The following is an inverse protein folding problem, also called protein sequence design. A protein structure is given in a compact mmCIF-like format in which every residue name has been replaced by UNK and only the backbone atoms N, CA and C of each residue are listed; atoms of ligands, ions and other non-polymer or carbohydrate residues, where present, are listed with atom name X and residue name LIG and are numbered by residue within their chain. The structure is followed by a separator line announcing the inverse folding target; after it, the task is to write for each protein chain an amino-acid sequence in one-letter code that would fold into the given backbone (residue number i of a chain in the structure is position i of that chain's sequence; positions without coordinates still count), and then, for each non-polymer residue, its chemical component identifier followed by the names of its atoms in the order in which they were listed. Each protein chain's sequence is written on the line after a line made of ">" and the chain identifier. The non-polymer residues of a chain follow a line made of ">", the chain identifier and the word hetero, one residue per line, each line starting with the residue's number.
data_IF_671280445813
#
_entry.id   IF_671280445813
#
_cell.length_a   1.000
_cell.length_b   1.000
_cell.length_c   1.000
_cell.angle_alpha   90.00
_cell.angle_beta   90.00
_cell.angle_gamma   90.00
#
_symmetry.space_group_name_H-M   'P 1'
#
loop_
_entity.id
_entity.type
_entity.pdbx_description
1 polymer ?
#
# COMPACT_ATOMS: atom_id res chain seq x y z
N UNK A 1 -2.65 -9.98 -3.61
CA UNK A 1 -2.87 -8.83 -5.24
C UNK A 1 -2.17 -8.02 -4.50
N UNK A 2 -2.29 -6.74 -3.67
CA UNK A 2 -1.88 -5.55 -3.56
C UNK A 2 -0.16 -6.04 -2.80
N UNK A 3 0.21 -6.79 -2.41
CA UNK A 3 1.06 -7.44 -1.87
C UNK A 3 2.36 -7.69 -3.04
N UNK A 4 1.49 -8.37 -3.96
CA UNK A 4 2.59 -8.71 -5.49
C UNK A 4 2.73 -7.58 -6.18
N UNK A 5 1.73 -6.69 -5.96
CA UNK A 5 1.46 -5.40 -7.08
C UNK A 5 3.17 -4.54 -6.37
N UNK A 6 2.75 -4.11 -5.17
CA UNK A 6 3.94 -3.63 -4.53
C UNK A 6 4.87 -4.18 -4.19
N UNK A 7 5.24 -5.63 -4.06
CA UNK A 7 6.56 -5.94 -4.50
C UNK A 7 7.16 -5.58 -5.67
N UNK A 8 6.21 -5.48 -6.80
CA UNK A 8 6.58 -5.34 -8.06
C UNK A 8 7.59 -4.24 -8.38
N UNK A 9 6.44 -3.12 -7.99
CA UNK A 9 6.09 -1.66 -8.15
C UNK A 9 7.67 -1.11 -7.28
N UNK A 10 8.23 -1.80 -5.92
CA UNK A 10 8.87 -1.66 -5.16
C UNK A 10 10.40 -2.06 -5.69
N UNK A 11 10.72 -2.96 -6.24
CA UNK A 11 11.55 -3.52 -6.93
C UNK A 11 12.15 -2.65 -8.64
N UNK A 12 10.91 -2.21 -8.90
CA UNK A 12 11.16 -1.25 -10.24
C UNK A 12 11.50 -0.01 -9.86
N UNK A 13 10.91 0.26 -8.98
CA UNK A 13 11.01 1.96 -8.74
C UNK A 13 11.50 2.30 -7.37
N UNK A 14 11.64 1.38 -6.38
CA UNK A 14 12.38 1.86 -5.63
C UNK A 14 11.66 2.70 -4.27
N UNK A 15 10.67 2.08 -4.53
CA UNK A 15 9.41 2.72 -3.73
C UNK A 15 7.90 2.07 -3.79
N UNK A 16 7.66 1.97 -2.33
CA UNK A 16 6.16 1.14 -1.98
C UNK A 16 4.79 2.28 -2.20
N UNK A 17 3.93 1.97 -2.46
CA UNK A 17 3.06 2.63 -2.78
C UNK A 17 1.83 2.26 -1.73
N UNK A 18 0.99 3.06 -1.01
CA UNK A 18 0.07 2.99 0.20
C UNK A 18 -0.68 1.93 -0.96
N UNK A 19 -1.72 0.62 -0.31
CA UNK A 19 -2.80 0.46 -1.08
C UNK A 19 -4.15 0.63 -0.43
N UNK A 20 -3.85 0.89 0.80
CA UNK A 20 -4.87 1.05 2.18
C UNK A 20 -6.28 1.66 1.07
N UNK A 21 -5.99 2.80 0.80
CA UNK A 21 -7.41 3.86 0.44
C UNK A 21 -7.90 2.91 -1.15
N UNK A 22 -7.05 2.61 -1.61
CA UNK A 22 -7.48 1.93 -3.09
C UNK A 22 -7.92 0.30 -2.83
N UNK A 23 -7.93 0.26 -2.26
CA UNK A 23 -8.48 -1.32 -1.66
C UNK A 23 -9.73 -1.12 -0.86
N UNK A 24 -9.39 -0.07 -0.03
CA UNK A 24 -10.74 0.36 0.68
C UNK A 24 -12.05 0.32 -0.73
N UNK A 25 -12.00 1.70 -1.85
CA UNK A 25 -12.56 1.95 -2.98
C UNK A 25 -12.83 0.59 -3.58
N UNK A 26 -11.94 -0.21 -3.97
CA UNK A 26 -12.15 -1.79 -4.57
C UNK A 26 -13.01 -2.50 -3.99
N UNK A 27 -12.96 -2.91 -2.27
CA UNK A 27 -13.52 -3.28 -1.84
C UNK A 27 -15.25 -3.30 -1.30
N UNK A 28 -15.16 -1.33 -1.48
CA UNK A 28 -16.89 -1.45 -1.01
C UNK A 28 -17.25 -1.49 -2.87
N UNK A 29 -16.97 -1.37 -3.84
CA UNK A 29 -17.31 -1.22 -5.28
C UNK A 29 -17.72 -3.06 -5.70
N UNK A 30 -16.61 -4.11 -4.97
CA UNK A 30 -16.85 -5.13 -5.09
C UNK A 30 -18.33 -5.53 -4.62
N UNK A 31 -17.79 -5.49 -2.70
CA UNK A 31 -19.12 -5.80 -2.48
C UNK A 31 -20.38 -5.36 -3.03
N UNK A 32 -20.35 -4.07 -3.29
CA UNK A 32 -21.54 -3.19 -3.57
C UNK A 32 -21.92 -4.03 -4.67
N UNK A 33 -21.53 -4.04 -5.91
CA UNK A 33 -22.09 -4.71 -6.78
C UNK A 33 -21.98 -5.87 -7.29
N UNK A 34 -21.44 -7.17 -6.55
CA UNK A 34 -21.32 -8.26 -6.81
C UNK A 34 -22.05 -9.20 -5.47
N UNK A 35 -21.58 -8.46 -4.86
CA UNK A 35 -22.57 -9.26 -3.28
C UNK A 35 -23.69 -8.68 -3.04
N UNK A 36 -24.19 -7.35 -3.50
CA UNK A 36 -25.36 -6.79 -3.73
C UNK A 36 -25.53 -6.48 -1.91
N UNK A 37 -24.51 -6.63 -1.10
CA UNK A 37 -24.30 -6.07 0.00
C UNK A 37 -24.09 -4.60 0.38
N UNK A 38 -24.60 -3.77 1.34
CA UNK A 38 -23.49 -2.67 1.69
C UNK A 38 -23.26 -2.97 3.50
N UNK A 39 -21.78 -3.30 3.24
CA UNK A 39 -21.17 -3.27 4.95
C UNK A 39 -20.34 -3.23 4.85
N UNK A 40 -19.92 -1.77 5.41
CA UNK A 40 -18.80 -1.16 5.97
C UNK A 40 -17.46 -1.77 6.57
N UNK A 41 -17.96 -3.25 7.63
CA UNK A 41 -17.38 -3.87 8.07
C UNK A 41 -16.76 -4.77 7.36
N UNK A 42 -17.44 -5.47 6.46
CA UNK A 42 -16.75 -6.09 5.59
C UNK A 42 -15.71 -5.72 4.51
N UNK A 43 -16.08 -4.35 3.86
CA UNK A 43 -14.98 -3.35 3.18
C UNK A 43 -13.57 -3.08 4.16
N UNK A 44 -13.92 -2.46 5.16
CA UNK A 44 -12.84 -2.75 6.54
C UNK A 44 -11.83 -3.90 6.84
N UNK A 45 -12.58 -4.93 6.47
CA UNK A 45 -11.84 -6.22 6.84
C UNK A 45 -11.30 -6.49 5.39
N UNK A 46 -11.47 -6.37 4.25
CA UNK A 46 -10.98 -6.60 3.01
C UNK A 46 -9.90 -5.30 3.06
N UNK A 47 -10.00 -4.17 3.20
CA UNK A 47 -9.03 -2.77 3.52
C UNK A 47 -7.89 -3.54 4.07
N UNK A 48 -8.29 -3.87 5.62
CA UNK A 48 -7.02 -4.63 6.21
C UNK A 48 -6.06 -5.38 6.15
N UNK A 49 -6.67 -6.45 5.29
CA UNK A 49 -5.73 -7.49 4.87
C UNK A 49 -5.27 -6.93 3.77
N UNK A 50 -5.68 -6.32 2.69
CA UNK A 50 -5.16 -5.69 2.12
C UNK A 50 -3.59 -4.97 2.70
N UNK A 51 -4.07 -4.10 2.90
CA UNK A 51 -2.74 -3.31 4.35
C UNK A 51 -1.90 -3.70 4.79
N UNK A 52 -2.18 -5.53 5.42
CA UNK A 52 -1.30 -6.20 5.78
C UNK A 52 -0.34 -6.58 4.73
N UNK A 53 -0.87 -7.09 3.55
CA UNK A 53 -0.01 -8.11 2.81
C UNK A 53 0.45 -6.54 1.58
N UNK A 54 0.26 -5.54 1.83
CA UNK A 54 1.37 -4.48 1.80
C UNK A 54 2.53 -4.33 2.46
N UNK A 55 2.17 -4.07 3.66
CA UNK A 55 3.10 -4.35 4.67
C UNK A 55 4.13 -5.07 4.53
N UNK A 56 3.69 -6.36 4.59
CA UNK A 56 4.58 -7.51 4.55
C UNK A 56 5.55 -7.30 3.31
N UNK A 57 4.99 -6.78 2.37
CA UNK A 57 5.82 -6.72 1.18
C UNK A 57 6.70 -5.71 1.37
N UNK A 58 6.71 -4.51 1.60
CA UNK A 58 7.20 -3.41 1.99
C UNK A 58 8.46 -3.63 2.71
N UNK A 59 8.60 -4.76 3.85
CA UNK A 59 9.29 -5.27 4.50
C UNK A 59 10.47 -5.78 3.43
N UNK A 60 10.04 -7.07 3.21
CA UNK A 60 10.73 -7.67 2.49
C UNK A 60 11.60 -6.99 1.31
N UNK A 61 10.40 -6.29 0.26
CA UNK A 61 11.83 -5.71 -0.26
C UNK A 61 13.22 -4.84 0.04
N UNK A 62 12.71 -4.04 0.73
CA UNK A 62 13.84 -3.21 1.61
C UNK A 62 14.91 -3.90 2.46
N UNK A 63 14.62 -5.21 2.99
CA UNK A 63 15.73 -6.17 3.87
C UNK A 63 16.19 -6.94 2.98
N UNK A 64 15.30 -7.67 2.31
CA UNK A 64 15.81 -9.01 1.38
C UNK A 64 16.67 -8.69 0.46
N UNK A 65 16.37 -7.88 -0.40
CA UNK A 65 18.03 -7.64 -1.47
C UNK A 65 19.37 -7.60 -0.91
N UNK A 66 19.69 -6.95 0.60
CA UNK A 66 20.59 -7.02 1.43
C UNK A 66 21.63 -8.95 1.41
N UNK A 67 20.34 -9.50 1.69
CA UNK A 67 20.67 -11.12 2.18
C UNK A 67 21.44 -11.46 0.28
N UNK A 68 20.67 -10.99 -0.73
CA UNK A 68 21.25 -11.50 -1.66
C UNK A 68 22.44 -10.94 -2.18
N UNK A 69 22.96 -9.48 -1.85
CA UNK A 69 24.07 -8.81 -2.11
C UNK A 69 25.11 -9.55 -1.26
N UNK A 70 25.08 -10.32 0.21
CA UNK A 70 25.71 -10.73 1.22
C UNK A 70 26.62 -12.13 0.59
N UNK A 71 25.16 -12.87 -0.17
CA UNK A 71 25.63 -13.69 -1.02
C UNK A 71 26.37 -13.72 -2.50
N UNK A 72 26.13 -12.85 -2.90
CA UNK A 72 26.81 -12.61 -4.10
C UNK A 72 28.77 -12.14 -3.75
N UNK A 73 28.87 -11.27 -2.35
CA UNK A 73 29.97 -11.38 -2.01
C UNK A 73 30.75 -12.32 -1.31
N UNK A 74 29.85 -13.12 -1.31
CA UNK A 74 30.72 -14.76 -0.55
C UNK A 74 29.86 -14.73 0.90
N UNK A 75 29.60 -13.91 1.26
CA UNK A 75 29.28 -13.61 3.06
C UNK A 75 28.46 -14.48 3.70
N UNK A 76 27.56 -14.94 2.66
CA UNK A 76 26.77 -16.06 3.20
C UNK A 76 26.27 -17.02 1.90
N UNK A 77 25.82 -17.92 2.40
CA UNK A 77 24.79 -18.87 1.07
C UNK A 77 23.59 -18.27 0.46
N UNK A 78 23.23 -18.19 -0.71
CA UNK A 78 22.06 -17.94 -1.43
C UNK A 78 20.93 -18.06 -0.45
N UNK A 79 19.81 -17.43 -0.09
CA UNK A 79 18.39 -17.53 0.71
C UNK A 79 17.85 -18.35 0.17
N UNK A 80 17.74 -19.49 0.63
CA UNK A 80 16.39 -20.61 0.11
C UNK A 80 14.83 -19.78 0.57
N UNK A 81 14.38 -20.59 -0.56
CA UNK A 81 12.42 -19.84 -0.32
C UNK A 81 11.86 -20.26 0.75
N UNK A 82 12.40 -21.47 1.49
CA UNK A 82 12.35 -21.49 3.05
C UNK A 82 12.49 -20.87 4.33
N UNK A 83 13.95 -19.89 3.71
CA UNK A 83 14.15 -19.11 4.98
C UNK A 83 13.67 -18.04 4.68
N UNK A 84 13.79 -17.05 3.83
CA UNK A 84 12.69 -15.84 3.41
C UNK A 84 11.38 -16.52 4.26
N UNK A 85 10.67 -17.19 3.52
CA UNK A 85 9.15 -17.73 4.45
C UNK A 85 9.19 -17.70 5.68
N UNK A 86 10.15 -18.39 6.30
CA UNK A 86 10.16 -18.46 7.62
C UNK A 86 10.82 -16.87 8.54
N UNK A 87 11.58 -15.96 7.75
CA UNK A 87 11.60 -14.86 8.69
C UNK A 87 10.48 -14.29 8.29
N UNK A 88 10.14 -14.05 6.98
CA UNK A 88 8.69 -13.22 6.88
C UNK A 88 7.67 -13.65 8.05
N UNK A 89 7.50 -14.70 8.05
CA UNK A 89 6.55 -15.26 8.77
C UNK A 89 7.02 -15.04 10.55
N UNK A 90 8.21 -15.15 10.67
CA UNK A 90 8.70 -14.84 12.14
C UNK A 90 8.09 -13.20 12.87
N UNK A 91 8.78 -12.68 11.23
CA UNK A 91 8.65 -10.77 11.16
C UNK A 91 7.12 -10.82 11.56
N UNK A 92 5.87 -11.34 10.47
CA UNK A 92 4.94 -11.14 11.20
C UNK A 92 4.15 -11.29 11.79
N UNK A 93 4.70 -12.41 12.88
CA UNK A 93 4.72 -12.69 14.32
C UNK A 93 4.79 -11.60 15.13
N UNK A 94 5.82 -11.40 15.46
CA UNK A 94 6.66 -10.64 16.42
C UNK A 94 6.12 -9.13 15.58
N UNK A 95 5.55 -8.62 14.92
CA UNK A 95 4.57 -7.48 14.71
C UNK A 95 3.58 -7.58 14.83
N UNK A 96 2.84 -8.76 15.00
CA UNK A 96 1.64 -8.94 16.16
C UNK A 96 1.63 -8.79 17.13
N UNK A 97 2.89 -9.69 18.03
CA UNK A 97 2.36 -9.56 19.32
C UNK A 97 3.28 -8.40 20.13
N UNK A 98 4.06 -7.50 18.91
CA UNK A 98 4.55 -6.00 19.64
C UNK A 98 3.05 -5.23 19.73
N UNK A 99 2.43 -5.29 18.76
CA UNK A 99 1.04 -4.52 18.21
C UNK A 99 0.15 -4.54 19.77
N UNK A 100 -0.49 -5.83 20.36
CA UNK A 100 -1.40 -6.19 21.03
C UNK A 100 -0.85 -5.04 22.51
N UNK A 101 0.33 -5.06 23.18
CA UNK A 101 0.57 -4.29 24.23
C UNK A 101 0.23 -2.51 23.80
N UNK A 102 0.86 -2.99 22.63
CA UNK A 102 1.28 -0.87 21.80
C UNK A 102 -0.24 -0.03 21.88
N UNK A 103 -1.01 -1.40 21.46
CA UNK A 103 -2.51 -0.84 20.46
C UNK A 103 -3.18 0.09 21.48
N UNK A 104 -3.58 -0.27 23.12
CA UNK A 104 -3.99 0.54 24.01
C UNK A 104 -3.08 1.52 24.36
N UNK A 105 -1.77 1.81 24.42
CA UNK A 105 -1.17 3.13 24.00
C UNK A 105 -0.85 3.66 23.44
N UNK A 106 -0.40 3.57 22.64
CA UNK A 106 -0.97 4.45 21.20
C UNK A 106 -2.15 4.72 20.32
N UNK A 107 -3.00 3.66 19.98
CA UNK A 107 -4.02 3.87 19.51
C UNK A 107 -5.35 4.70 20.71
N UNK A 108 -5.59 4.21 21.66
CA UNK A 108 -6.72 4.02 22.44
C UNK A 108 -6.76 5.44 23.07
N UNK A 109 -5.44 5.44 24.09
CA UNK A 109 -4.70 6.72 25.40
C UNK A 109 -4.42 7.99 24.35
N UNK A 110 -3.41 7.65 23.24
CA UNK A 110 -3.00 8.35 22.51
C UNK A 110 -3.37 9.45 21.08
N UNK A 111 -5.22 8.57 21.23
CA UNK A 111 -5.72 8.89 20.18
C UNK A 111 -5.83 10.23 19.21
N UNK A 112 -6.07 11.32 20.61
CA UNK A 112 -6.33 13.18 20.33
C UNK A 112 -4.98 13.71 19.81
N UNK A 113 -3.72 13.16 20.21
CA UNK A 113 -2.67 13.53 20.04
C UNK A 113 -1.81 12.89 19.05
N UNK A 114 -1.91 12.00 18.61
CA UNK A 114 -1.21 10.84 17.37
C UNK A 114 -2.20 11.13 16.10
N UNK A 115 -1.58 11.75 15.16
CA UNK A 115 -2.62 11.67 13.86
C UNK A 115 -1.99 10.45 13.15
N UNK A 116 -3.46 10.04 12.77
CA UNK A 116 -3.20 9.07 11.81
C UNK A 116 -3.84 8.98 10.51
N UNK A 117 -3.39 9.96 9.64
CA UNK A 117 -3.93 10.41 8.69
C UNK A 117 -4.57 9.67 7.37
N UNK A 118 -3.39 8.64 7.14
CA UNK A 118 -3.99 7.61 6.41
C UNK A 118 -5.35 6.72 6.82
N UNK A 119 -4.86 6.24 8.41
CA UNK A 119 -6.52 5.48 9.05
C UNK A 119 -7.39 6.21 8.71
N UNK A 120 -7.59 7.79 9.00
CA UNK A 120 -8.38 8.40 9.22
C UNK A 120 -9.03 8.59 7.12
N UNK A 121 -8.30 8.98 6.29
CA UNK A 121 -8.57 9.14 5.19
C UNK A 121 -9.52 6.89 4.76
N UNK A 122 -9.03 6.73 5.29
CA UNK A 122 -9.78 5.47 4.93
C UNK A 122 -10.87 5.20 5.33
N UNK A 123 -11.25 5.52 6.67
CA UNK A 123 -12.24 5.51 7.00
C UNK A 123 -13.22 6.42 6.87
N UNK A 124 -12.65 8.00 6.62
CA UNK A 124 -14.02 8.62 5.45
C UNK A 124 -13.81 8.41 4.44
N UNK A 125 -13.21 7.14 3.46
CA UNK A 125 -13.59 6.88 2.36
C UNK A 125 -14.07 5.65 2.30
N UNK A 126 -15.04 4.96 3.54
CA UNK A 126 -15.56 3.75 4.02
C UNK A 126 -16.48 4.70 4.14
N UNK A 127 -16.94 5.37 5.09
CA UNK A 127 -18.17 5.92 5.40
C UNK A 127 -18.84 7.03 4.24
N UNK A 128 -18.24 7.63 3.41
CA UNK A 128 -18.49 8.26 2.26
C UNK A 128 -19.12 7.05 1.15
N UNK A 129 -18.32 5.95 1.15
CA UNK A 129 -19.08 5.01 0.25
C UNK A 129 -19.95 4.09 1.14
N UNK A 130 -20.95 4.12 2.45
CA UNK A 130 -21.86 3.55 3.10
C UNK A 130 -22.95 4.59 2.36
N UNK A 131 -22.72 6.02 3.05
CA UNK A 131 -23.87 7.04 2.54
C UNK A 131 -24.17 7.20 1.16
N UNK A 132 -23.13 6.74 0.22
CA UNK A 132 -23.80 6.96 -1.02
C UNK A 132 -23.92 8.19 -1.61
N UNK A 133 -24.47 8.50 -2.43
CA UNK A 133 -24.92 10.07 -3.57
C UNK A 133 -23.51 10.31 -3.86
N UNK A 134 -23.21 12.14 -4.16
CA UNK A 134 -22.18 12.84 -4.24
C UNK A 134 -21.14 12.23 -4.07
N UNK A 135 -20.68 12.07 -2.72
CA UNK A 135 -19.18 11.65 -1.65
C UNK A 135 -18.92 10.85 -2.60
N UNK A 136 -19.86 9.57 -2.66
CA UNK A 136 -19.23 8.20 -3.18
C UNK A 136 -18.73 8.06 -4.79
N UNK A 137 -19.39 9.05 -5.78
CA UNK A 137 -19.57 9.07 -7.17
C UNK A 137 -18.11 10.03 -7.30
N UNK A 138 -17.86 10.81 -6.33
CA UNK A 138 -16.39 12.08 -6.41
C UNK A 138 -15.17 10.94 -5.98
N UNK A 139 -15.73 10.09 -5.13
CA UNK A 139 -14.42 9.03 -4.52
C UNK A 139 -13.98 7.72 -6.17
N UNK A 140 -15.32 7.62 -6.42
CA UNK A 140 -15.36 6.37 -7.50
C UNK A 140 -14.49 7.33 -9.02
N UNK A 141 -15.18 8.32 -9.22
CA UNK A 141 -14.82 9.22 -10.28
C UNK A 141 -13.46 9.54 -10.88
N UNK A 142 -12.90 10.22 -9.24
CA UNK A 142 -11.43 10.56 -9.30
C UNK A 142 -10.52 8.68 -9.54
N UNK A 143 -10.81 7.52 -8.80
CA UNK A 143 -10.08 6.60 -9.09
C UNK A 143 -10.35 6.07 -10.36
N UNK A 144 -11.31 6.52 -10.88
CA UNK A 144 -11.57 6.15 -12.49
C UNK A 144 -10.57 7.08 -13.39
N UNK A 145 -10.92 8.57 -13.15
CA UNK A 145 -9.96 9.11 -13.76
C UNK A 145 -8.38 8.55 -13.65
N UNK A 146 -8.09 8.76 -12.35
CA UNK A 146 -6.42 8.39 -12.25
C UNK A 146 -6.21 6.69 -12.84
N UNK A 147 -7.18 5.93 -12.77
CA UNK A 147 -6.81 5.16 -13.80
C UNK A 147 -6.91 4.85 -14.84
N UNK A 148 -7.49 5.52 -15.57
CA UNK A 148 -7.59 6.04 -17.09
C UNK A 148 -6.19 6.92 -17.33
N UNK A 149 -5.74 7.70 -16.59
CA UNK A 149 -4.57 8.55 -16.96
C UNK A 149 -3.61 7.59 -17.03
N UNK A 150 -3.58 6.51 -15.86
CA UNK A 150 -2.21 6.01 -16.12
C UNK A 150 -1.96 4.92 -17.20
N UNK A 151 -3.02 4.36 -17.36
CA UNK A 151 -3.64 3.24 -18.63
C UNK A 151 -3.13 4.37 -20.09
N UNK A 152 -3.27 5.63 -19.97
CA UNK A 152 -2.90 6.31 -20.84
C UNK A 152 -1.04 6.48 -21.15
N UNK A 153 -0.43 6.86 -20.11
CA UNK A 153 0.79 6.72 -19.99
C UNK A 153 1.82 5.77 -20.11
N UNK A 154 0.77 4.34 -19.40
CA UNK A 154 1.96 3.44 -19.04
C UNK A 154 1.55 2.13 -19.95
N UNK A 155 0.37 2.19 -20.48
CA UNK A 155 -0.48 0.80 -21.75
C UNK A 155 -0.28 1.41 -22.83
N UNK A 156 -0.61 3.04 -23.60
CA UNK A 156 -0.71 3.56 -24.62
C UNK A 156 1.07 4.19 -24.89
N UNK A 157 1.81 4.41 -23.85
CA UNK A 157 2.93 5.01 -24.14
C UNK A 157 2.63 6.32 -25.16
N UNK A 158 1.36 7.69 -24.85
CA UNK A 158 1.70 8.67 -25.35
C UNK A 158 2.42 9.79 -24.87
N UNK A 159 2.52 9.74 -23.48
CA UNK A 159 3.12 10.44 -22.63
C UNK A 159 4.70 10.32 -21.73
N UNK A 160 5.12 10.64 -21.76
CA UNK A 160 6.58 9.99 -21.01
C UNK A 160 6.24 9.77 -19.48
N UNK A 161 6.65 8.73 -18.98
CA UNK A 161 6.65 8.56 -17.50
C UNK A 161 7.41 9.57 -16.74
N UNK A 162 8.21 10.43 -17.38
CA UNK A 162 9.27 11.01 -16.38
C UNK A 162 9.61 12.29 -17.05
N UNK A 163 9.15 13.42 -16.30
CA UNK A 163 9.27 15.23 -17.24
C UNK A 163 10.26 15.44 -16.18
N UNK A 164 11.50 15.27 -16.29
CA UNK A 164 12.53 15.87 -16.25
C UNK A 164 13.03 17.23 -16.65
N UNK A 165 12.59 18.34 -15.76
CA UNK A 165 13.10 19.85 -15.87
C UNK A 165 14.84 19.21 -15.50
N UNK A 166 15.52 19.59 -16.12
CA UNK A 166 16.94 20.10 -16.00
C UNK A 166 17.07 21.74 -16.01
N UNK A 167 16.98 22.32 -14.79
CA UNK A 167 17.34 23.72 -14.60
C UNK A 167 18.98 23.53 -15.14
N UNK A 168 19.06 24.50 -15.59
CA UNK A 168 20.72 24.63 -15.94
C UNK A 168 20.96 25.99 -14.76
N UNK A 169 21.46 25.51 -13.61
CA UNK A 169 22.42 26.48 -12.34
C UNK A 169 23.26 27.69 -13.64
N UNK A 170 22.40 28.92 -13.57
CA UNK A 170 24.14 29.59 -14.39
C UNK A 170 24.84 29.43 -12.93
N UNK A 171 26.44 29.38 -13.52
CA UNK A 171 26.99 30.25 -12.98
C UNK A 171 27.62 30.94 -13.14
N UNK A 172 27.27 32.21 -12.18
CA UNK A 172 28.46 33.11 -12.48
C UNK A 172 29.71 33.41 -11.88
N UNK A 173 30.22 33.85 -12.74
CA UNK A 173 31.47 33.81 -12.65
C UNK A 173 31.96 34.49 -11.47
#
# INVERSE_FOLDING_TARGET
>A
IFGAANAYLGLRVGMTVSASIPAAVISMGVIRVIMKRNSILESNMVQTIGSAGESLAAGAIFTMPALFLWAEEGLCDMPSLVEITLIALCGGVLGVLFMVPLRNALIVKEHETLLYPEGTACADVLLAGEEGGANASTVFSGMGLAAAFKFVVDGLKVLPSDVAFAFKSFKGE
#
